data_IF_770880860458
#
_entry.id   IF_770880860458
#
_cell.length_a   1.000
_cell.length_b   1.000
_cell.length_c   1.000
_cell.angle_alpha   90.00
_cell.angle_beta   90.00
_cell.angle_gamma   90.00
#
_symmetry.space_group_name_H-M   'P 1'
#
loop_
_entity.id
_entity.type
_entity.pdbx_description
1 polymer ?
#
# COMPACT_ATOMS: atom_id res chain seq x y z
N UNK A 1 3.44 -22.11 3.07
CA UNK A 1 3.63 -23.14 2.47
C UNK A 1 3.70 -22.75 0.95
N UNK A 2 4.29 -22.94 0.14
CA UNK A 2 3.91 -23.40 -1.28
C UNK A 2 3.94 -24.73 -1.89
N UNK A 3 3.13 -25.18 -2.31
CA UNK A 3 3.28 -26.31 -3.39
C UNK A 3 2.81 -26.25 -4.50
N UNK A 4 4.01 -25.92 -5.39
CA UNK A 4 3.90 -26.03 -6.62
C UNK A 4 3.46 -26.87 -7.25
N UNK A 5 2.30 -27.60 -7.26
CA UNK A 5 2.08 -28.60 -8.54
C UNK A 5 2.37 -28.77 -9.79
N UNK A 6 3.39 -29.31 -10.29
CA UNK A 6 3.34 -29.49 -11.74
C UNK A 6 2.91 -30.95 -12.08
N UNK A 7 2.46 -30.09 -13.05
CA UNK A 7 1.77 -30.76 -13.96
C UNK A 7 2.14 -30.69 -15.38
N UNK A 8 3.11 -31.69 -15.54
CA UNK A 8 3.21 -31.41 -17.05
C UNK A 8 3.10 -33.18 -17.45
N UNK A 9 2.01 -32.51 -18.70
CA UNK A 9 1.53 -34.35 -19.71
C UNK A 9 3.02 -34.12 -20.44
N UNK A 10 3.34 -35.61 -20.66
CA UNK A 10 4.48 -35.62 -21.35
C UNK A 10 4.46 -35.02 -23.29
N UNK A 11 5.41 -34.40 -22.96
CA UNK A 11 6.40 -33.72 -24.30
C UNK A 11 7.06 -32.89 -24.51
N UNK A 12 7.69 -32.31 -23.31
CA UNK A 12 8.79 -31.39 -23.73
C UNK A 12 10.39 -32.20 -24.02
N UNK A 13 10.86 -32.03 -24.88
CA UNK A 13 12.31 -32.43 -24.70
C UNK A 13 13.05 -31.89 -23.43
N UNK A 14 13.74 -32.73 -22.66
CA UNK A 14 14.42 -32.57 -20.90
C UNK A 14 15.55 -31.49 -21.27
N UNK A 15 14.99 -29.89 -21.39
CA UNK A 15 15.76 -29.17 -21.36
C UNK A 15 16.94 -29.03 -20.15
N UNK A 16 17.97 -29.62 -21.02
CA UNK A 16 19.08 -29.37 -20.59
C UNK A 16 19.93 -28.29 -19.92
N UNK A 17 19.20 -27.15 -19.92
CA UNK A 17 19.19 -25.77 -19.42
C UNK A 17 18.81 -26.04 -18.08
N UNK A 18 20.25 -25.42 -16.85
CA UNK A 18 20.17 -25.08 -15.96
C UNK A 18 18.47 -24.19 -15.24
N UNK A 19 17.85 -24.50 -14.62
CA UNK A 19 16.95 -23.86 -14.34
C UNK A 19 17.04 -21.82 -14.52
N UNK A 20 16.37 -21.12 -14.50
CA UNK A 20 16.63 -19.73 -14.36
C UNK A 20 16.40 -19.87 -12.96
N UNK A 21 17.61 -18.36 -12.61
CA UNK A 21 17.26 -18.57 -11.04
C UNK A 21 16.14 -17.51 -10.49
N UNK A 22 15.58 -18.26 -9.52
CA UNK A 22 14.15 -17.75 -8.92
C UNK A 22 14.26 -16.28 -9.23
N UNK A 23 13.42 -15.89 -9.22
CA UNK A 23 13.11 -14.05 -9.70
C UNK A 23 13.86 -13.63 -8.41
N UNK A 24 15.02 -12.92 -8.54
CA UNK A 24 15.43 -12.30 -7.02
C UNK A 24 14.65 -11.85 -6.18
N UNK A 25 14.25 -11.89 -5.12
CA UNK A 25 13.36 -11.41 -4.62
C UNK A 25 13.91 -10.28 -4.27
N UNK A 26 13.57 -9.07 -4.72
CA UNK A 26 14.22 -7.82 -4.57
C UNK A 26 14.59 -7.39 -3.33
N UNK A 27 15.40 -7.01 -2.39
CA UNK A 27 15.65 -7.09 -1.11
C UNK A 27 14.43 -6.41 -0.93
N UNK A 28 13.44 -7.01 0.02
CA UNK A 28 12.71 -6.49 0.67
C UNK A 28 13.42 -5.32 2.05
N UNK A 29 14.77 -4.95 1.89
CA UNK A 29 15.20 -4.50 2.88
C UNK A 29 14.71 -3.09 2.93
N UNK A 30 14.89 -2.48 4.42
CA UNK A 30 14.19 -1.49 4.89
C UNK A 30 13.68 0.17 3.72
N UNK A 31 14.24 -0.30 2.70
CA UNK A 31 14.34 0.38 1.57
C UNK A 31 12.63 1.02 1.20
N UNK A 32 11.98 0.28 1.34
CA UNK A 32 10.31 -0.10 0.98
C UNK A 32 9.39 0.87 2.07
N UNK A 33 9.92 1.03 3.25
CA UNK A 33 9.48 1.66 4.41
C UNK A 33 8.84 3.27 4.07
N UNK A 34 7.98 3.67 4.69
CA UNK A 34 7.82 5.10 4.10
C UNK A 34 7.42 5.84 5.36
N UNK A 35 7.03 7.06 5.80
CA UNK A 35 6.56 7.73 6.95
C UNK A 35 5.46 8.42 6.80
N UNK A 36 4.37 8.53 7.20
CA UNK A 36 3.20 9.26 6.92
C UNK A 36 3.10 10.22 8.41
N UNK A 37 3.58 10.68 8.62
CA UNK A 37 2.93 11.95 9.50
C UNK A 37 1.79 13.00 9.14
N UNK A 38 0.68 12.81 10.58
CA UNK A 38 -0.75 13.18 10.29
C UNK A 38 -0.86 13.79 11.06
N UNK A 39 -0.89 15.19 11.13
CA UNK A 39 -0.69 16.17 12.32
C UNK A 39 -0.21 15.49 13.18
N UNK A 40 0.89 15.10 13.20
CA UNK A 40 2.31 14.82 14.41
C UNK A 40 2.24 13.32 14.78
N UNK A 41 1.06 12.58 14.19
CA UNK A 41 1.17 10.78 14.69
C UNK A 41 1.53 10.51 13.12
N UNK A 42 2.91 9.28 13.73
CA UNK A 42 3.78 9.58 12.59
C UNK A 42 3.26 7.57 12.13
N UNK A 43 2.27 7.25 11.48
CA UNK A 43 2.47 5.82 10.61
C UNK A 43 3.63 5.55 9.80
N UNK A 44 3.55 3.92 9.43
CA UNK A 44 4.73 3.08 9.10
C UNK A 44 3.75 2.73 8.02
N UNK A 45 4.36 2.43 6.81
CA UNK A 45 3.87 1.35 5.99
C UNK A 45 5.03 0.97 4.48
N UNK A 46 4.45 -0.05 4.28
CA UNK A 46 5.14 -0.31 2.73
C UNK A 46 4.86 0.66 1.34
N UNK A 47 6.00 1.21 1.10
CA UNK A 47 5.47 1.57 -0.33
C UNK A 47 4.63 0.62 -1.10
N UNK A 48 5.00 -0.15 -1.45
CA UNK A 48 3.92 -1.61 -1.83
C UNK A 48 2.56 -1.10 -2.10
N UNK A 49 2.50 -1.02 -0.67
CA UNK A 49 0.63 -1.19 -0.26
C UNK A 49 0.36 -0.16 -0.33
N UNK A 50 0.83 1.12 -0.47
CA UNK A 50 0.14 2.10 -1.33
C UNK A 50 -0.29 2.17 -2.80
N UNK A 51 1.39 1.54 -3.35
CA UNK A 51 1.21 1.42 -4.81
C UNK A 51 -0.11 0.27 -5.32
N UNK A 52 -0.83 -0.59 -4.70
CA UNK A 52 -1.66 -1.49 -4.63
C UNK A 52 -3.20 -0.19 -5.55
N UNK A 53 -2.65 0.98 -4.91
CA UNK A 53 -4.25 1.22 -5.74
C UNK A 53 -3.54 3.30 -5.79
N UNK A 54 -2.81 3.15 -7.65
CA UNK A 54 -1.78 3.94 -8.05
C UNK A 54 -2.58 5.29 -8.28
N UNK A 55 -3.89 5.47 -8.22
CA UNK A 55 -5.11 6.30 -8.82
C UNK A 55 -5.25 7.15 -7.76
N UNK A 56 -4.96 6.74 -6.72
CA UNK A 56 -5.11 7.49 -5.14
C UNK A 56 -4.02 8.43 -5.10
N UNK A 57 -4.33 9.65 -4.33
CA UNK A 57 -3.34 10.28 -3.88
C UNK A 57 -1.92 9.80 -3.24
N UNK A 58 -2.36 8.96 -2.36
CA UNK A 58 -1.38 7.78 -1.79
C UNK A 58 -0.55 6.83 -2.61
N UNK A 59 -1.61 6.75 -3.65
CA UNK A 59 -0.56 5.47 -4.17
C UNK A 59 0.18 6.27 -5.75
N UNK A 60 -0.16 7.60 -5.84
CA UNK A 60 0.13 8.04 -6.86
C UNK A 60 1.45 8.83 -6.64
N UNK A 61 1.93 9.57 -7.72
CA UNK A 61 2.82 10.71 -7.54
C UNK A 61 2.58 12.13 -6.72
N UNK A 62 1.52 12.24 -6.69
CA UNK A 62 0.83 13.58 -6.01
C UNK A 62 0.92 13.18 -4.49
N UNK A 63 1.34 12.13 -3.63
CA UNK A 63 1.86 12.16 -2.02
C UNK A 63 3.43 13.02 -2.67
N UNK A 64 3.95 13.20 -3.58
CA UNK A 64 5.60 13.59 -3.62
C UNK A 64 5.27 15.27 -3.06
N UNK A 65 4.58 15.44 -3.39
CA UNK A 65 4.02 16.92 -2.98
C UNK A 65 3.96 17.58 -1.53
N UNK A 66 3.80 16.21 -0.32
CA UNK A 66 3.59 16.47 0.56
C UNK A 66 4.88 16.39 1.64
N UNK A 67 6.09 15.64 0.33
CA UNK A 67 6.91 14.60 1.08
C UNK A 67 8.07 16.16 1.89
N UNK A 68 8.65 16.46 2.99
CA UNK A 68 9.54 16.96 3.74
C UNK A 68 10.75 16.60 3.78
N UNK A 69 11.78 16.83 2.52
CA UNK A 69 13.17 16.23 2.41
C UNK A 69 14.12 15.95 4.24
N UNK A 70 13.61 16.73 4.62
CA UNK A 70 14.51 17.08 5.73
C UNK A 70 14.34 15.76 6.82
N UNK A 71 12.92 16.00 6.89
CA UNK A 71 12.70 14.53 8.17
C UNK A 71 12.02 13.55 7.39
N UNK A 72 12.39 13.21 6.14
CA UNK A 72 12.31 12.06 5.20
C UNK A 72 10.84 11.48 5.87
N UNK A 73 10.05 13.02 5.14
CA UNK A 73 8.40 11.95 6.21
C UNK A 73 7.87 12.84 5.30
N UNK A 74 6.46 11.92 5.26
CA UNK A 74 5.22 12.77 4.30
C UNK A 74 4.64 13.03 5.50
N UNK A 75 4.02 14.69 5.05
CA UNK A 75 3.54 15.57 6.15
C UNK A 75 1.72 16.00 5.55
N UNK A 76 0.20 15.35 6.94
CA UNK A 76 -0.89 15.51 6.01
C UNK A 76 -1.48 16.33 6.78
N UNK A 77 -2.01 17.60 7.01
CA UNK A 77 -2.86 18.05 7.97
C UNK A 77 -4.20 17.46 8.20
N UNK A 78 -4.08 16.19 8.62
CA UNK A 78 -5.45 15.21 8.69
C UNK A 78 -5.94 14.86 9.78
N UNK A 79 -7.33 14.50 9.97
CA UNK A 79 -7.20 13.59 11.16
C UNK A 79 -6.59 12.38 11.16
N UNK A 80 -6.15 11.97 12.23
CA UNK A 80 -5.24 10.47 12.53
C UNK A 80 -5.79 9.17 12.93
N UNK A 81 -7.01 9.54 13.20
CA UNK A 81 -8.28 8.29 13.17
C UNK A 81 -8.68 8.07 12.14
N UNK A 82 -9.20 9.55 11.20
CA UNK A 82 -9.80 8.48 9.97
C UNK A 82 -8.13 8.04 9.47
N UNK A 83 -7.07 8.58 9.25
CA UNK A 83 -6.36 7.75 8.46
C UNK A 83 -5.85 6.39 8.65
N UNK A 84 -6.08 6.08 9.71
CA UNK A 84 -6.38 5.22 10.45
C UNK A 84 -7.11 3.62 9.75
N UNK A 85 -7.88 4.23 9.39
CA UNK A 85 -9.37 3.10 8.66
C UNK A 85 -8.67 3.36 7.11
N UNK A 86 -8.29 4.93 6.65
CA UNK A 86 -7.76 4.96 4.93
C UNK A 86 -6.38 3.83 4.73
N UNK A 87 -5.43 3.86 5.95
CA UNK A 87 -3.67 3.03 5.70
C UNK A 87 -4.73 1.63 5.55
N UNK A 88 -5.88 1.31 6.74
CA UNK A 88 -6.44 -0.10 6.87
C UNK A 88 -6.99 -0.84 5.40
N UNK A 89 -7.76 0.31 4.86
CA UNK A 89 -8.03 -0.23 3.59
C UNK A 89 -6.72 -0.45 2.42
N UNK A 90 -5.82 -0.03 2.45
CA UNK A 90 -4.56 -0.68 1.79
C UNK A 90 -4.05 -1.38 1.75
N UNK A 91 -4.07 -2.10 3.42
CA UNK A 91 -3.55 -3.21 3.79
C UNK A 91 -4.34 -5.07 3.43
N UNK A 92 -5.66 -4.24 3.68
CA UNK A 92 -6.41 -5.15 3.49
C UNK A 92 -7.77 -5.33 2.49
N UNK A 93 -7.25 -4.18 1.46
CA UNK A 93 -8.89 -4.31 -0.03
C UNK A 93 -10.18 -4.16 0.95
N UNK A 94 -10.25 -3.66 2.21
CA UNK A 94 -11.61 -4.11 2.64
C UNK A 94 -11.86 -2.85 3.71
N UNK A 95 -12.90 -1.95 3.74
CA UNK A 95 -13.08 -0.89 4.75
C UNK A 95 -13.78 -1.67 5.76
N UNK A 96 -13.27 -2.14 6.33
CA UNK A 96 -13.84 -2.92 7.63
C UNK A 96 -14.26 -1.64 8.66
N UNK A 97 -14.96 -1.58 9.39
CA UNK A 97 -16.01 -0.55 10.14
C UNK A 97 -16.63 -1.78 11.08
N UNK A 98 -15.81 -2.61 12.23
CA UNK A 98 -16.06 -3.49 13.40
C UNK A 98 -17.67 -2.42 13.84
N UNK A 99 -17.83 -1.31 14.33
CA UNK A 99 -18.51 -1.06 14.86
C UNK A 99 -19.21 0.73 14.49
N UNK A 100 -20.25 0.04 13.73
CA UNK A 100 -21.36 1.46 14.02
C UNK A 100 -21.41 2.39 14.39
N UNK A 101 -20.86 3.11 14.34
CA UNK A 101 -20.76 4.86 14.19
C UNK A 101 -20.87 5.61 12.94
N UNK A 102 -22.04 5.38 12.58
CA UNK A 102 -22.21 6.54 11.54
C UNK A 102 -21.61 7.29 11.26
N UNK A 103 -20.31 8.00 10.71
CA UNK A 103 -19.54 8.97 10.48
C UNK A 103 -20.02 9.78 10.28
N UNK A 104 -20.99 10.82 10.22
CA UNK A 104 -21.46 11.79 10.04
C UNK A 104 -21.51 11.63 7.96
N UNK A 105 -22.22 10.93 7.57
CA UNK A 105 -22.09 10.45 6.44
C UNK A 105 -22.77 11.59 5.10
N UNK A 106 -22.85 13.18 5.39
CA UNK A 106 -22.92 13.43 4.41
C UNK A 106 -22.26 14.92 3.81
N UNK A 107 -20.80 14.91 3.79
CA UNK A 107 -19.96 16.13 3.77
C UNK A 107 -18.86 16.01 4.25
N UNK A 108 -18.04 15.31 4.69
CA UNK A 108 -16.64 14.76 4.85
C UNK A 108 -16.19 14.05 3.92
N UNK A 109 -16.50 12.61 3.50
CA UNK A 109 -15.76 11.71 2.78
C UNK A 109 -16.34 12.27 1.63
N UNK A 110 -16.88 12.86 0.78
CA UNK A 110 -17.01 13.07 -0.13
C UNK A 110 -15.57 14.27 -1.08
N UNK A 111 -15.48 14.81 0.11
CA UNK A 111 -13.93 15.55 0.05
C UNK A 111 -13.45 15.26 -0.06
N UNK A 112 -12.80 14.57 1.03
CA UNK A 112 -11.83 13.38 1.43
C UNK A 112 -11.53 12.00 0.43
N UNK A 113 -12.54 12.55 -0.40
CA UNK A 113 -12.84 10.92 -1.82
C UNK A 113 -12.49 11.97 -2.94
N UNK A 114 -12.66 13.17 -2.71
CA UNK A 114 -12.53 14.14 -4.06
C UNK A 114 -11.10 14.60 -4.27
N UNK A 115 -10.46 14.34 -3.46
CA UNK A 115 -8.89 14.66 -3.15
C UNK A 115 -8.07 13.55 -3.13
N UNK A 116 -8.58 12.21 -2.81
CA UNK A 116 -7.99 11.17 -2.75
C UNK A 116 -8.07 10.29 -3.76
N UNK A 117 -9.14 10.15 -4.53
CA UNK A 117 -9.48 9.12 -5.52
C UNK A 117 -9.64 10.41 -7.02
#
# INVERSE_FOLDING_TARGET
MPFARAAAVGWIPVASAPMPAPPREKQRGREGLIVLNVSGTKFQTWRDTLERYPDTLLGSSERDFFFHEESNEFFFDRDPDIFRHILNFYRTGKLFDPRDVFIKLTGFIFTALSFLV
#
